data_IF_388777889472
#
_entry.id   IF_388777889472
#
_cell.length_a   1.000
_cell.length_b   1.000
_cell.length_c   1.000
_cell.angle_alpha   90.00
_cell.angle_beta   90.00
_cell.angle_gamma   90.00
#
_symmetry.space_group_name_H-M   'P 1'
#
loop_
_entity.id
_entity.type
_entity.pdbx_description
1 polymer ?
#
# COMPACT_ATOMS: atom_id res chain seq x y z
N UNK A 1 -42.17 -4.02 6.61
CA UNK A 1 -41.26 -3.92 7.69
C UNK A 1 -40.24 -5.02 6.71
N UNK A 2 -38.89 -4.10 5.87
CA UNK A 2 -38.40 -5.33 5.24
C UNK A 2 -37.43 -5.66 6.21
N UNK A 3 -37.48 -7.22 6.24
CA UNK A 3 -36.57 -7.94 7.22
C UNK A 3 -34.80 -7.42 7.10
N UNK A 4 -34.98 -7.07 7.93
CA UNK A 4 -33.16 -6.67 8.30
C UNK A 4 -32.76 -8.25 8.33
N UNK A 5 -31.96 -8.42 7.21
CA UNK A 5 -31.02 -9.55 6.68
C UNK A 5 -29.81 -9.07 7.30
N UNK A 6 -29.67 -10.04 8.40
CA UNK A 6 -28.31 -9.92 9.51
C UNK A 6 -27.24 -10.14 8.72
N UNK A 7 -26.43 -9.14 8.04
CA UNK A 7 -24.63 -9.97 7.47
C UNK A 7 -23.70 -10.37 7.88
N UNK A 8 -23.87 -11.20 7.66
CA UNK A 8 -22.48 -12.62 8.15
C UNK A 8 -21.45 -12.04 7.90
N UNK A 9 -20.49 -11.85 8.13
CA UNK A 9 -18.87 -11.79 7.43
C UNK A 9 -18.56 -12.88 6.16
N UNK A 10 -19.17 -14.10 6.42
CA UNK A 10 -18.66 -15.19 5.68
C UNK A 10 -20.04 -14.52 4.72
N UNK A 11 -20.63 -13.55 4.62
CA UNK A 11 -21.44 -13.02 3.16
C UNK A 11 -20.48 -12.65 2.07
N UNK A 12 -19.46 -11.63 3.40
CA UNK A 12 -18.35 -10.57 2.69
C UNK A 12 -17.46 -11.33 2.21
N UNK A 13 -16.61 -12.35 3.09
CA UNK A 13 -15.87 -13.12 1.80
C UNK A 13 -16.22 -14.26 1.45
N UNK A 14 -17.68 -14.47 1.04
CA UNK A 14 -17.72 -15.14 -0.51
C UNK A 14 -17.96 -13.63 -1.85
N UNK A 15 -17.88 -12.79 -1.54
CA UNK A 15 -18.32 -11.59 -2.44
C UNK A 15 -16.62 -10.70 -2.50
N UNK A 16 -15.65 -10.66 -2.06
CA UNK A 16 -14.49 -10.32 -1.65
C UNK A 16 -13.68 -10.41 -2.95
N UNK A 17 -13.52 -11.86 -3.59
CA UNK A 17 -12.50 -12.02 -4.93
C UNK A 17 -13.38 -11.22 -6.15
N UNK A 18 -14.92 -11.52 -6.05
CA UNK A 18 -15.80 -10.87 -6.93
C UNK A 18 -16.64 -9.67 -7.28
N UNK A 19 -15.61 -8.90 -6.10
CA UNK A 19 -16.04 -7.21 -6.07
C UNK A 19 -16.00 -6.82 -7.35
N UNK A 20 -17.56 -6.20 -7.79
CA UNK A 20 -17.69 -5.40 -8.70
C UNK A 20 -18.35 -6.30 -9.69
N UNK A 21 -18.26 -7.48 -9.91
CA UNK A 21 -19.24 -8.05 -11.14
C UNK A 21 -20.78 -8.18 -11.02
N UNK A 22 -21.00 -8.33 -12.46
CA UNK A 22 -22.76 -7.49 -12.34
C UNK A 22 -23.41 -8.32 -10.99
N UNK A 23 -23.44 -9.30 -10.59
CA UNK A 23 -24.46 -10.29 -9.78
C UNK A 23 -23.63 -9.73 -8.17
N UNK A 24 -22.26 -9.59 -8.03
CA UNK A 24 -22.37 -8.82 -6.94
C UNK A 24 -22.85 -7.24 -6.97
N UNK A 25 -22.65 -6.54 -7.47
CA UNK A 25 -23.51 -5.25 -8.37
C UNK A 25 -25.09 -5.14 -7.59
N UNK A 26 -25.36 -5.75 -8.26
CA UNK A 26 -27.08 -6.69 -7.66
C UNK A 26 -27.37 -6.50 -6.01
N UNK A 27 -26.60 -7.30 -6.19
CA UNK A 27 -26.89 -7.83 -4.43
C UNK A 27 -26.31 -6.60 -3.61
N UNK A 28 -25.41 -6.23 -3.77
CA UNK A 28 -24.91 -4.93 -3.20
C UNK A 28 -26.10 -3.83 -3.07
N UNK A 29 -27.01 -3.29 -4.12
CA UNK A 29 -27.88 -2.38 -4.38
C UNK A 29 -28.86 -2.90 -3.37
N UNK A 30 -29.25 -4.00 -3.37
CA UNK A 30 -30.15 -4.57 -2.52
C UNK A 30 -29.78 -4.71 -1.22
N UNK A 31 -28.57 -4.72 -0.37
CA UNK A 31 -27.95 -4.73 0.97
C UNK A 31 -26.92 -3.57 1.23
N UNK A 32 -26.99 -2.16 1.78
CA UNK A 32 -26.49 -1.19 2.09
C UNK A 32 -25.15 -1.85 2.84
N UNK A 33 -25.70 -2.60 3.99
CA UNK A 33 -24.61 -3.27 4.94
C UNK A 33 -23.40 -3.99 3.97
N UNK A 34 -23.60 -4.46 3.05
CA UNK A 34 -22.91 -5.88 2.34
C UNK A 34 -21.63 -4.08 1.26
N UNK A 35 -22.18 -3.20 1.16
CA UNK A 35 -22.00 -2.49 0.41
C UNK A 35 -20.63 -1.80 1.29
N UNK A 36 -20.82 -1.39 2.38
CA UNK A 36 -20.06 -0.45 3.25
C UNK A 36 -19.22 -1.80 3.22
N UNK A 37 -19.57 -3.19 3.86
CA UNK A 37 -18.35 -3.80 4.27
C UNK A 37 -17.19 -4.32 3.11
N UNK A 38 -17.60 -4.43 2.06
CA UNK A 38 -17.10 -4.28 0.48
C UNK A 38 -15.96 -3.09 0.00
N UNK A 39 -16.49 -1.76 0.68
CA UNK A 39 -15.75 -0.83 0.32
C UNK A 39 -14.94 -0.32 1.47
N UNK A 40 -15.61 -0.81 2.86
CA UNK A 40 -14.63 -0.39 4.44
C UNK A 40 -13.39 -0.99 4.22
N UNK A 41 -13.21 -2.41 3.73
CA UNK A 41 -12.59 -3.37 3.58
C UNK A 41 -11.30 -3.21 2.58
N UNK A 42 -11.12 -1.89 1.82
CA UNK A 42 -10.68 -1.92 0.29
C UNK A 42 -10.25 -0.39 0.25
N UNK A 43 -8.71 0.04 -0.04
CA UNK A 43 -8.52 1.43 -0.29
C UNK A 43 -9.67 2.19 -1.26
N UNK A 44 -9.59 3.36 -0.55
CA UNK A 44 -10.92 4.41 -1.88
C UNK A 44 -10.95 3.90 -3.02
N UNK A 45 -9.38 4.23 -3.19
CA UNK A 45 -8.96 4.35 -4.83
C UNK A 45 -9.71 3.07 -5.61
N UNK A 46 -9.90 1.65 -4.90
CA UNK A 46 -10.00 0.36 -5.54
C UNK A 46 -11.85 0.14 -5.74
N UNK A 47 -12.51 1.18 -5.74
CA UNK A 47 -13.74 1.20 -5.26
C UNK A 47 -14.43 0.88 -6.69
N UNK A 48 -15.24 0.40 -7.56
CA UNK A 48 -15.33 0.46 -8.74
C UNK A 48 -14.43 -0.16 -9.83
N UNK A 49 -13.39 -0.44 -9.16
CA UNK A 49 -12.46 -1.13 -10.20
C UNK A 49 -12.95 -2.16 -11.26
N UNK A 50 -13.64 -2.84 -10.99
CA UNK A 50 -13.95 -4.24 -11.68
C UNK A 50 -12.75 -5.28 -11.37
N UNK A 51 -11.45 -4.94 -10.85
CA UNK A 51 -10.62 -5.82 -10.82
C UNK A 51 -10.24 -6.76 -9.43
N UNK A 52 -9.88 -7.64 -9.35
CA UNK A 52 -10.12 -8.55 -8.22
C UNK A 52 -8.62 -8.05 -7.50
N UNK A 53 -8.89 -7.94 -6.04
CA UNK A 53 -8.32 -6.96 -5.20
C UNK A 53 -6.54 -8.02 -5.49
N UNK A 54 -6.83 -9.49 -5.05
CA UNK A 54 -5.53 -10.42 -5.20
C UNK A 54 -4.59 -10.06 -6.60
N UNK A 55 -5.51 -9.37 -7.63
CA UNK A 55 -4.60 -9.40 -8.76
C UNK A 55 -3.79 -8.00 -9.16
N UNK A 56 -4.32 -6.66 -7.96
CA UNK A 56 -3.90 -5.63 -7.36
C UNK A 56 -2.72 -6.06 -6.40
N UNK A 57 -2.85 -6.48 -5.35
CA UNK A 57 -1.92 -7.60 -4.08
C UNK A 57 -0.79 -8.03 -5.44
N UNK A 58 -0.68 -9.24 -6.20
CA UNK A 58 0.22 -9.81 -6.79
C UNK A 58 0.60 -8.54 -8.10
N UNK A 59 -0.02 -7.56 -8.85
CA UNK A 59 0.81 -6.65 -9.32
C UNK A 59 1.98 -5.77 -8.14
N UNK A 60 1.64 -5.29 -7.04
CA UNK A 60 2.17 -4.54 -6.42
C UNK A 60 3.40 -5.43 -5.63
N UNK A 61 2.97 -6.47 -5.53
CA UNK A 61 4.10 -7.29 -4.51
C UNK A 61 5.11 -8.01 -6.30
N UNK A 62 4.47 -7.94 -6.99
CA UNK A 62 5.90 -8.41 -8.28
C UNK A 62 6.41 -7.80 -8.56
N UNK A 63 5.86 -6.17 -8.52
CA UNK A 63 6.69 -4.84 -9.66
C UNK A 63 7.03 -3.97 -8.75
N UNK A 64 6.73 -4.00 -7.37
CA UNK A 64 6.98 -2.95 -6.35
C UNK A 64 5.82 -1.66 -6.59
N UNK A 65 4.80 -1.62 -7.01
CA UNK A 65 4.17 -0.37 -7.81
C UNK A 65 2.89 -0.30 -6.56
N UNK A 66 3.13 0.80 -5.46
CA UNK A 66 2.14 1.15 -4.72
C UNK A 66 0.72 1.05 -5.70
N UNK A 67 -0.26 0.52 -4.91
CA UNK A 67 -1.86 0.64 -5.48
C UNK A 67 -2.48 0.94 -4.52
N UNK A 68 -2.34 1.54 -3.35
CA UNK A 68 -3.26 1.90 -2.28
C UNK A 68 -3.18 3.46 -2.09
N UNK A 69 -4.51 3.90 -2.24
CA UNK A 69 -4.64 5.14 -2.04
C UNK A 69 -4.06 6.17 -3.45
N UNK A 70 -2.97 5.76 -4.23
CA UNK A 70 -2.44 6.93 -4.93
C UNK A 70 -2.46 4.83 -5.93
N UNK A 71 -2.34 5.62 -7.26
CA UNK A 71 -2.99 6.52 -8.33
C UNK A 71 -4.68 6.47 -7.94
N UNK A 72 -5.27 7.36 -8.26
CA UNK A 72 -6.83 6.97 -9.41
C UNK A 72 -7.33 5.93 -10.13
N UNK A 73 -7.90 5.20 -9.47
CA UNK A 73 -8.91 4.37 -10.48
C UNK A 73 -8.74 4.26 -11.93
N UNK A 74 -8.65 5.12 -12.61
CA UNK A 74 -8.45 5.26 -14.23
C UNK A 74 -6.81 4.90 -14.36
N UNK A 75 -6.30 4.97 -13.26
CA UNK A 75 -4.49 4.52 -13.95
C UNK A 75 -4.26 2.98 -13.32
N UNK A 76 -5.13 2.83 -11.89
CA UNK A 76 -4.98 1.23 -11.72
C UNK A 76 -5.75 0.32 -12.54
N UNK A 77 -6.93 1.11 -13.45
CA UNK A 77 -7.44 -0.31 -14.31
C UNK A 77 -6.72 -0.12 -15.43
N UNK A 78 -6.05 0.86 -15.97
CA UNK A 78 -4.57 1.15 -17.03
C UNK A 78 -3.23 -0.31 -16.52
N UNK A 79 -2.34 0.19 -15.44
CA UNK A 79 -2.07 -1.13 -14.70
C UNK A 79 -2.36 -2.08 -14.74
N UNK A 80 -3.96 -2.32 -14.38
CA UNK A 80 -4.27 -4.30 -14.49
C UNK A 80 -4.30 -4.95 -15.40
N UNK A 81 -4.52 -3.91 -16.64
CA UNK A 81 -4.91 -4.01 -17.73
C UNK A 81 -3.73 -4.58 -18.68
N UNK A 82 -2.57 -3.74 -18.61
CA UNK A 82 -1.11 -3.86 -19.06
C UNK A 82 -0.76 -5.43 -18.52
N UNK A 83 0.04 -5.96 -19.86
CA UNK A 83 0.09 -7.79 -19.91
C UNK A 83 1.84 -7.68 -18.84
N UNK A 84 2.28 -6.74 -19.01
CA UNK A 84 3.82 -6.78 -17.87
C UNK A 84 4.67 -5.81 -17.32
N UNK A 85 5.51 -5.76 -16.92
CA UNK A 85 6.03 -4.80 -15.81
C UNK A 85 6.94 -3.24 -17.03
N UNK A 86 6.50 -3.95 -18.53
CA UNK A 86 7.82 -3.27 -19.62
C UNK A 86 6.48 -1.74 -19.36
N UNK A 87 4.98 -2.16 -19.99
CA UNK A 87 3.87 -1.91 -20.14
C UNK A 87 3.09 -1.11 -18.59
N UNK A 88 3.32 -1.49 -17.94
CA UNK A 88 2.92 -0.83 -16.73
C UNK A 88 4.17 0.33 -16.46
N UNK A 89 5.07 0.10 -16.67
CA UNK A 89 6.44 1.19 -16.59
C UNK A 89 5.73 2.22 -17.62
N UNK A 90 5.70 2.28 -19.03
CA UNK A 90 5.16 2.79 -19.69
C UNK A 90 3.49 3.62 -18.92
N UNK A 91 3.03 2.72 -18.54
CA UNK A 91 1.41 3.72 -17.81
C UNK A 91 1.97 4.66 -16.86
N UNK A 92 2.64 4.24 -16.02
CA UNK A 92 3.36 4.72 -14.60
C UNK A 92 3.44 6.02 -15.30
N UNK A 93 4.76 6.29 -16.36
CA UNK A 93 5.46 7.31 -17.19
C UNK A 93 4.32 8.43 -18.23
N UNK A 94 3.55 7.66 -18.52
CA UNK A 94 2.15 8.25 -19.42
C UNK A 94 2.01 9.34 -18.96
N UNK A 95 1.22 8.41 -17.32
CA UNK A 95 0.56 8.93 -16.14
C UNK A 95 1.06 10.11 -15.36
N UNK A 96 2.24 10.29 -15.36
CA UNK A 96 3.20 11.06 -14.61
C UNK A 96 2.75 11.76 -13.45
N UNK A 97 2.05 13.31 -14.68
CA UNK A 97 1.46 14.35 -13.95
C UNK A 97 0.62 13.76 -12.99
N UNK A 98 -0.57 13.23 -13.61
CA UNK A 98 -1.93 12.94 -12.71
C UNK A 98 -1.60 11.98 -11.11
N UNK A 99 -0.15 11.10 -11.46
CA UNK A 99 -0.11 10.19 -10.23
C UNK A 99 0.66 11.36 -9.03
N UNK A 100 1.78 12.30 -9.66
CA UNK A 100 2.01 13.31 -8.54
C UNK A 100 1.19 13.97 -8.21
N UNK A 101 -0.34 14.51 -8.86
CA UNK A 101 -1.35 15.57 -8.13
C UNK A 101 -2.54 14.26 -7.06
N UNK A 102 -2.20 13.15 -7.65
CA UNK A 102 -2.78 12.36 -6.60
C UNK A 102 -2.02 11.90 -5.54
N UNK A 103 -0.87 12.00 -5.37
CA UNK A 103 0.06 11.74 -4.35
C UNK A 103 -0.03 13.03 -3.38
N UNK A 104 -0.07 14.44 -4.14
CA UNK A 104 -0.12 15.64 -3.22
C UNK A 104 -1.79 15.59 -3.01
N UNK A 105 -2.49 15.28 -3.26
CA UNK A 105 -3.78 14.87 -2.67
C UNK A 105 -4.30 14.34 -1.49
N UNK A 106 -3.16 12.94 -1.77
CA UNK A 106 -3.47 12.13 -0.72
C UNK A 106 -2.12 12.61 0.29
N UNK A 107 -1.27 13.17 0.34
CA UNK A 107 -0.84 14.25 1.40
C UNK A 107 -1.06 15.25 1.71
N UNK A 108 -2.20 15.90 1.37
CA UNK A 108 -2.66 17.02 1.45
C UNK A 108 -4.45 16.76 2.69
N UNK A 109 -4.41 15.04 2.82
CA UNK A 109 -5.48 14.67 3.57
C UNK A 109 -4.91 13.83 4.76
N UNK A 110 -3.54 14.42 4.94
CA UNK A 110 -2.68 13.76 6.24
C UNK A 110 -2.37 15.01 6.94
N UNK A 111 -3.55 15.27 7.80
CA UNK A 111 -3.53 16.41 8.80
C UNK A 111 -3.60 16.04 10.22
N UNK A 112 -3.06 15.04 10.73
CA UNK A 112 -2.47 14.73 11.93
C UNK A 112 -0.80 15.44 12.45
N UNK A 113 -1.28 16.32 13.45
CA UNK A 113 -0.22 17.18 13.88
C UNK A 113 1.36 16.01 13.63
N UNK A 114 1.45 14.77 14.14
CA UNK A 114 2.65 14.44 14.52
C UNK A 114 3.15 14.16 12.84
N UNK A 115 2.38 14.24 11.88
CA UNK A 115 2.93 13.90 10.76
C UNK A 115 3.44 15.03 9.83
N UNK A 116 3.23 16.19 10.41
CA UNK A 116 3.23 17.33 9.59
C UNK A 116 4.56 17.49 9.00
N UNK A 117 5.79 16.93 9.66
CA UNK A 117 7.24 17.46 9.01
C UNK A 117 7.49 16.60 8.16
N UNK A 118 6.98 15.12 8.50
CA UNK A 118 7.06 13.85 7.16
C UNK A 118 5.90 14.01 5.99
N UNK A 119 4.96 14.36 6.36
CA UNK A 119 4.09 15.44 5.16
C UNK A 119 4.66 16.56 4.34
N UNK A 120 5.29 17.52 5.27
CA UNK A 120 6.33 18.69 4.36
C UNK A 120 7.25 17.92 3.32
N UNK A 121 7.77 17.21 4.08
CA UNK A 121 9.61 16.69 3.48
C UNK A 121 8.58 16.00 2.27
N UNK A 122 7.22 14.97 1.74
CA UNK A 122 6.49 14.12 1.02
C UNK A 122 6.19 15.22 -0.31
N UNK A 123 5.77 16.18 0.36
CA UNK A 123 5.28 17.14 -0.61
C UNK A 123 6.78 18.10 -1.56
N UNK A 124 7.39 18.23 -0.32
CA UNK A 124 8.69 18.95 -1.20
C UNK A 124 9.53 17.80 -2.20
N UNK A 125 9.51 16.49 -1.98
CA UNK A 125 9.85 15.54 -2.58
C UNK A 125 9.11 15.45 -4.42
N UNK A 126 7.43 15.48 -3.92
CA UNK A 126 6.50 15.91 -5.08
C UNK A 126 7.11 16.87 -5.70
N UNK A 127 7.42 18.24 -5.25
CA UNK A 127 7.63 19.30 -5.92
C UNK A 127 8.93 19.21 -6.26
N UNK A 128 9.97 18.57 -6.35
CA UNK A 128 11.39 18.56 -7.07
C UNK A 128 11.07 17.66 -8.13
N UNK A 129 10.62 16.71 -7.85
CA UNK A 129 10.09 15.95 -9.08
C UNK A 129 9.03 16.98 -10.21
N UNK A 130 8.05 17.58 -9.99
CA UNK A 130 7.30 17.92 -10.94
C UNK A 130 7.97 18.99 -11.77
N UNK A 131 9.42 19.55 -10.61
CA UNK A 131 10.11 20.64 -11.06
C UNK A 131 11.66 20.22 -11.70
N UNK A 132 11.43 18.67 -12.39
CA UNK A 132 12.42 18.27 -13.39
C UNK A 132 13.51 17.80 -12.32
N UNK A 133 13.38 17.92 -11.82
CA UNK A 133 14.65 17.21 -10.27
C UNK A 133 14.22 16.24 -9.73
N UNK A 134 13.73 14.51 -10.52
CA UNK A 134 13.02 13.61 -10.21
C UNK A 134 14.30 12.90 -8.96
N UNK A 135 15.64 13.08 -9.57
CA UNK A 135 16.46 12.51 -8.78
C UNK A 135 16.58 13.10 -7.20
N UNK A 136 16.28 14.07 -6.87
CA UNK A 136 16.46 14.94 -5.76
C UNK A 136 15.73 14.78 -5.01
N UNK A 137 13.96 14.20 -5.63
CA UNK A 137 12.57 14.01 -5.44
C UNK A 137 12.68 12.31 -4.75
N UNK A 138 13.52 11.75 -5.27
CA UNK A 138 13.88 10.19 -5.23
C UNK A 138 14.24 9.82 -3.86
N UNK A 139 15.78 10.69 -3.76
CA UNK A 139 16.84 10.55 -2.04
C UNK A 139 16.40 11.15 -1.54
N UNK A 140 14.91 12.17 -1.46
CA UNK A 140 14.09 12.77 -0.44
C UNK A 140 12.90 11.59 -0.04
N UNK A 141 12.58 11.03 -0.85
CA UNK A 141 10.91 10.22 -0.98
C UNK A 141 11.55 8.64 0.09
N UNK A 142 12.99 8.31 -0.68
CA UNK A 142 13.70 7.01 0.02
C UNK A 142 13.60 7.20 1.32
N UNK A 143 14.56 8.46 1.68
CA UNK A 143 15.05 8.69 3.08
C UNK A 143 13.44 8.90 4.03
N UNK A 144 12.51 9.26 3.49
CA UNK A 144 11.39 9.26 3.94
C UNK A 144 10.89 7.55 3.84
N UNK A 145 11.24 7.07 2.84
CA UNK A 145 10.13 5.54 2.60
C UNK A 145 10.91 4.18 3.79
N UNK A 146 12.02 4.92 4.40
CA UNK A 146 12.55 3.73 5.28
C UNK A 146 11.71 3.64 6.56
N UNK A 147 11.97 4.67 7.09
CA UNK A 147 11.35 4.51 8.12
C UNK A 147 9.81 4.61 8.18
N UNK A 148 9.27 5.21 7.15
CA UNK A 148 7.26 4.61 7.10
C UNK A 148 7.36 3.08 6.23
N UNK A 149 7.98 2.36 5.24
CA UNK A 149 8.41 1.60 5.04
C UNK A 149 8.30 0.10 6.31
N UNK A 150 9.20 0.61 6.85
CA UNK A 150 9.27 0.18 8.41
C UNK A 150 8.22 0.06 9.39
N UNK A 151 7.61 1.00 9.70
CA UNK A 151 6.35 1.17 10.71
C UNK A 151 5.30 0.38 9.41
N UNK A 152 4.88 0.70 8.20
CA UNK A 152 3.83 -0.39 7.33
C UNK A 152 4.17 -1.86 7.69
N UNK A 153 5.41 -2.23 7.82
CA UNK A 153 5.83 -3.79 7.83
C UNK A 153 5.58 -4.19 9.44
N UNK A 154 5.20 -3.42 10.36
CA UNK A 154 4.54 -4.05 11.71
C UNK A 154 3.44 -4.68 11.74
N UNK A 155 3.48 -6.20 12.40
CA UNK A 155 2.26 -6.79 12.49
C UNK A 155 1.18 -5.82 12.85
N UNK A 156 0.28 -6.06 12.73
CA UNK A 156 -1.10 -5.12 13.74
C UNK A 156 -1.89 -6.60 13.71
N UNK A 157 -1.78 -6.86 15.01
CA UNK A 157 -2.16 -7.98 15.93
C UNK A 157 -2.98 -9.57 14.97
N UNK A 158 -0.98 -10.52 15.40
CA UNK A 158 -2.19 -11.78 14.58
C UNK A 158 -2.27 -12.57 15.50
N UNK A 159 -3.47 -13.30 15.32
CA UNK A 159 -4.22 -14.69 16.03
C UNK A 159 -3.69 -15.58 15.52
N UNK A 160 -3.48 -16.38 16.65
CA UNK A 160 -2.73 -18.02 16.62
C UNK A 160 -3.25 -18.83 17.07
N UNK A 161 -3.59 -20.65 16.02
CA UNK A 161 -4.27 -21.27 16.33
C UNK A 161 -4.00 -22.20 17.60
N UNK A 162 -2.62 -21.64 17.89
CA UNK A 162 -1.79 -22.11 19.20
C UNK A 162 -0.67 -21.48 19.79
N UNK A 163 -0.41 -21.69 20.67
CA UNK A 163 0.96 -21.25 21.44
C UNK A 163 2.11 -21.60 20.69
N UNK A 164 2.52 -22.79 20.51
CA UNK A 164 3.43 -23.53 19.66
C UNK A 164 3.39 -22.53 18.20
N UNK A 165 2.33 -22.34 17.48
CA UNK A 165 2.70 -21.59 16.39
C UNK A 165 2.81 -20.00 16.41
N UNK A 166 2.38 -19.58 17.81
CA UNK A 166 3.13 -18.06 18.18
C UNK A 166 4.42 -18.38 18.31
N UNK A 167 5.28 -19.10 19.05
CA UNK A 167 6.23 -19.23 19.58
C UNK A 167 7.05 -18.97 18.45
N UNK A 168 6.88 -20.44 17.25
CA UNK A 168 7.73 -20.21 16.35
C UNK A 168 7.74 -19.27 15.16
N UNK A 169 6.52 -18.57 15.20
CA UNK A 169 6.52 -17.49 14.56
C UNK A 169 7.43 -16.28 15.41
N UNK A 170 7.11 -16.00 17.08
CA UNK A 170 8.24 -14.95 17.22
C UNK A 170 9.57 -14.89 16.96
N UNK A 171 9.56 -16.35 17.09
CA UNK A 171 11.36 -16.81 17.12
C UNK A 171 11.85 -16.73 15.80
N UNK A 172 10.81 -16.68 14.44
CA UNK A 172 11.27 -16.37 13.10
C UNK A 172 11.28 -14.95 13.00
N UNK A 173 10.39 -14.05 13.12
CA UNK A 173 10.20 -12.31 13.35
C UNK A 173 11.65 -12.16 13.79
N UNK A 174 11.63 -12.17 15.16
CA UNK A 174 12.99 -12.09 15.67
C UNK A 174 14.46 -11.96 15.13
N UNK A 175 14.38 -12.81 14.17
CA UNK A 175 15.42 -13.26 13.71
C UNK A 175 15.87 -12.72 12.33
N UNK A 176 14.70 -12.13 11.84
CA UNK A 176 14.50 -11.27 10.69
C UNK A 176 14.57 -10.06 10.68
N UNK A 177 14.87 -8.82 9.99
CA UNK A 177 14.83 -8.03 9.74
C UNK A 177 13.44 -7.62 9.01
N UNK A 178 12.83 -6.13 9.78
CA UNK A 178 11.64 -5.59 9.61
C UNK A 178 11.02 -5.75 8.41
N UNK A 179 11.91 -5.76 6.61
CA UNK A 179 11.47 -6.10 5.64
C UNK A 179 11.29 -7.52 5.59
N UNK A 180 11.89 -8.50 5.75
CA UNK A 180 12.08 -9.49 5.83
C UNK A 180 10.57 -10.30 6.24
N UNK A 181 10.33 -9.55 7.33
CA UNK A 181 9.04 -9.62 7.83
C UNK A 181 7.81 -9.77 7.42
N UNK A 182 7.57 -8.33 6.71
CA UNK A 182 6.51 -8.44 5.51
C UNK A 182 6.54 -9.14 4.43
N UNK A 183 7.89 -9.75 3.58
CA UNK A 183 7.70 -10.81 2.68
C UNK A 183 7.27 -12.06 3.45
N UNK A 184 7.82 -12.29 4.36
CA UNK A 184 7.18 -13.66 5.18
C UNK A 184 5.49 -14.00 5.77
N UNK A 185 5.39 -12.71 5.96
CA UNK A 185 3.41 -12.30 6.18
C UNK A 185 3.14 -12.33 5.14
N UNK A 186 2.94 -11.95 4.15
CA UNK A 186 2.86 -11.90 2.68
C UNK A 186 2.65 -13.17 2.30
N UNK A 187 3.90 -14.32 2.23
CA UNK A 187 3.64 -15.45 1.66
C UNK A 187 3.14 -16.36 2.69
N UNK A 188 2.92 -16.22 3.93
CA UNK A 188 1.59 -17.17 5.04
C UNK A 188 -0.07 -16.39 5.09
N UNK A 189 -0.31 -15.51 4.22
CA UNK A 189 -1.20 -14.40 4.20
C UNK A 189 -2.31 -14.82 3.29
N UNK A 190 -2.92 -15.64 3.35
CA UNK A 190 -4.46 -15.59 2.84
C UNK A 190 -4.75 -14.64 2.35
N UNK A 191 -5.46 -14.17 1.56
CA UNK A 191 -6.36 -12.96 0.96
C UNK A 191 -7.77 -12.91 2.00
N UNK A 192 -7.65 -12.31 3.36
CA UNK A 192 -8.58 -12.61 4.02
C UNK A 192 -9.18 -11.34 4.07
N UNK A 193 -10.71 -11.03 3.56
CA UNK A 193 -11.33 -9.94 3.25
C UNK A 193 -11.20 -9.00 4.28
N UNK A 194 -10.84 -9.32 5.66
CA UNK A 194 -11.07 -8.16 6.71
C UNK A 194 -9.84 -7.21 6.74
N UNK A 195 -10.95 -5.74 6.92
CA UNK A 195 -10.73 -4.72 6.58
C UNK A 195 -9.00 -4.49 6.75
N UNK A 196 -8.64 -4.79 7.91
CA UNK A 196 -7.70 -4.94 8.26
C UNK A 196 -6.00 -5.12 7.67
N UNK A 197 -6.66 -6.71 7.40
CA UNK A 197 -5.40 -7.27 6.31
C UNK A 197 -5.35 -6.99 4.98
N UNK A 198 -6.87 -6.78 4.84
CA UNK A 198 -6.31 -6.54 2.78
C UNK A 198 -6.38 -5.17 2.61
N UNK A 199 -6.10 -3.83 3.87
CA UNK A 199 -5.46 -3.00 3.61
C UNK A 199 -3.93 -2.96 4.22
N UNK A 200 -3.57 -3.76 4.88
CA UNK A 200 -2.55 -4.12 5.33
C UNK A 200 -1.53 -4.87 4.35
N UNK A 201 -2.32 -5.79 3.40
CA UNK A 201 -1.19 -6.54 2.45
C UNK A 201 -1.30 -5.45 1.32
N UNK A 202 -2.37 -4.52 1.10
CA UNK A 202 -2.30 -3.45 -0.46
C UNK A 202 -0.65 -2.38 0.10
N UNK A 203 -0.77 -2.48 1.46
CA UNK A 203 0.74 -1.55 1.39
C UNK A 203 1.90 -2.45 2.49
N UNK A 204 1.88 -3.45 1.92
CA UNK A 204 2.87 -4.36 2.69
C UNK A 204 3.74 -5.08 1.14
N UNK A 205 2.56 -4.65 -0.25
CA UNK A 205 3.09 -5.39 -1.02
C UNK A 205 4.41 -4.79 -1.65
N UNK A 206 4.67 -3.95 -1.73
CA UNK A 206 5.46 -3.02 -2.45
C UNK A 206 7.07 -2.96 -1.74
N UNK A 207 7.02 -3.54 -0.46
CA UNK A 207 7.72 -2.90 0.69
C UNK A 207 9.23 -4.04 0.63
N UNK A 208 9.01 -5.29 0.60
CA UNK A 208 9.80 -6.29 0.10
C UNK A 208 11.23 -6.28 -1.43
N UNK A 209 10.26 -5.34 -2.40
CA UNK A 209 10.78 -5.15 -3.42
C UNK A 209 11.47 -3.83 -3.47
N UNK A 210 10.83 -2.57 -2.72
CA UNK A 210 11.47 -1.56 -2.07
C UNK A 210 12.88 -2.46 -1.18
N UNK A 211 13.08 -3.10 -0.27
CA UNK A 211 13.97 -3.26 0.41
C UNK A 211 15.42 -4.18 -0.16
N UNK A 212 15.20 -4.43 -1.49
CA UNK A 212 15.89 -5.44 -2.67
C UNK A 212 17.31 -5.18 -2.38
N UNK A 213 18.22 -6.36 -1.94
CA UNK A 213 19.61 -5.81 -1.40
C UNK A 213 19.93 -6.15 -2.91
N UNK A 214 21.02 -5.09 -2.99
CA UNK A 214 22.22 -5.30 -4.21
C UNK A 214 23.25 -4.81 -4.30
N UNK A 215 24.27 -5.33 -4.14
CA UNK A 215 25.93 -5.14 -3.91
C UNK A 215 26.46 -5.01 -5.62
N UNK A 216 27.44 -3.74 -5.41
CA UNK A 216 28.16 -4.12 -6.75
C UNK A 216 29.09 -5.08 -6.72
N UNK A 217 29.80 -5.88 -6.00
CA UNK A 217 30.46 -7.44 -6.38
C UNK A 217 30.03 -8.52 -5.96
N UNK A 218 28.99 -8.22 -6.35
CA UNK A 218 27.92 -9.59 -6.72
C UNK A 218 27.56 -9.77 -8.68
N UNK A 219 29.04 -9.44 -9.35
CA UNK A 219 28.50 -9.55 -10.96
C UNK A 219 26.85 -9.77 -11.59
N UNK A 220 26.31 -9.12 -10.89
CA UNK A 220 24.82 -9.07 -11.60
C UNK A 220 24.41 -7.73 -11.77
N UNK A 221 23.67 -6.97 -11.96
CA UNK A 221 23.53 -5.47 -12.69
C UNK A 221 22.57 -5.32 -11.36
N UNK A 222 22.56 -4.37 -11.12
CA UNK A 222 21.24 -3.37 -10.31
C UNK A 222 20.00 -3.71 -10.43
N UNK A 223 18.84 -4.19 -9.63
CA UNK A 223 17.48 -4.20 -9.76
C UNK A 223 17.39 -2.77 -10.73
N UNK A 224 16.32 -3.16 -12.17
CA UNK A 224 15.55 -2.10 -12.41
C UNK A 224 14.25 -1.19 -11.85
N UNK A 225 13.74 -1.81 -11.00
CA UNK A 225 12.81 -1.11 -10.03
C UNK A 225 13.69 -0.72 -9.21
N UNK A 226 12.49 -0.39 -8.41
CA UNK A 226 12.61 0.74 -6.88
C UNK A 226 13.43 -0.31 -5.90
N UNK A 227 14.95 0.22 -5.98
CA UNK A 227 15.65 -0.61 -4.82
C UNK A 227 16.24 0.63 -3.78
N UNK A 228 15.96 0.82 -2.31
CA UNK A 228 16.54 1.38 -1.63
C UNK A 228 17.84 1.52 -1.39
N UNK A 229 17.84 0.03 -1.41
CA UNK A 229 19.43 -0.27 -0.81
C UNK A 229 20.65 0.49 -2.06
N UNK A 230 19.80 0.29 -3.60
CA UNK A 230 21.08 1.07 -4.81
C UNK A 230 20.78 2.65 -4.27
N UNK A 231 19.89 3.54 -3.53
CA UNK A 231 19.64 4.82 -3.84
C UNK A 231 20.69 4.80 -2.28
N UNK A 232 20.45 4.55 -1.10
CA UNK A 232 21.42 4.91 0.09
C UNK A 232 22.97 4.33 -0.13
N UNK A 233 23.05 3.53 -0.58
CA UNK A 233 24.63 2.81 0.06
C UNK A 233 25.53 2.72 -1.69
N UNK A 234 24.51 3.07 -3.10
CA UNK A 234 25.63 2.54 -4.67
C UNK A 234 24.39 3.81 -5.22
N UNK A 235 24.71 4.81 -5.24
CA UNK A 235 23.76 5.43 -6.43
C UNK A 235 24.38 5.53 -7.28
N UNK A 236 23.47 5.75 -8.61
CA UNK A 236 23.74 5.94 -9.94
C UNK A 236 22.92 6.42 -10.61
N UNK A 237 23.49 6.77 -11.77
CA UNK A 237 22.20 7.77 -12.72
C UNK A 237 21.41 6.39 -13.78
N UNK A 238 21.57 5.44 -13.57
CA UNK A 238 20.74 4.43 -14.26
C UNK A 238 19.73 3.99 -13.42
N UNK A 239 19.96 4.05 -12.17
CA UNK A 239 19.16 3.72 -10.80
C UNK A 239 17.60 5.43 -10.39
N UNK A 240 18.62 6.28 -10.21
CA UNK A 240 17.64 7.57 -10.61
C UNK A 240 17.04 7.89 -11.73
N UNK A 241 15.93 6.95 -12.21
CA UNK A 241 15.18 6.85 -12.83
C UNK A 241 13.80 7.91 -12.80
N UNK A 242 12.87 8.20 -13.46
CA UNK A 242 11.68 8.95 -13.39
C UNK A 242 10.69 7.96 -12.87
N UNK A 243 10.79 6.71 -13.35
CA UNK A 243 10.01 5.65 -12.87
C UNK A 243 9.91 5.10 -11.29
N UNK A 244 11.40 5.12 -11.12
CA UNK A 244 11.61 4.60 -9.82
C UNK A 244 11.41 5.68 -8.84
N UNK A 245 12.02 7.62 -9.18
CA UNK A 245 11.26 8.35 -8.25
C UNK A 245 9.89 8.57 -8.23
N UNK A 246 8.80 8.18 -9.20
CA UNK A 246 7.30 8.14 -8.98
C UNK A 246 6.96 7.31 -8.41
N UNK A 247 7.65 6.29 -8.39
CA UNK A 247 7.12 5.05 -7.43
C UNK A 247 7.41 4.55 -5.87
N UNK A 248 8.48 5.55 -5.68
CA UNK A 248 9.14 6.30 -4.65
C UNK A 248 8.23 7.04 -3.76
N UNK A 249 7.92 8.06 -4.74
CA UNK A 249 6.58 9.26 -4.40
C UNK A 249 5.60 8.99 -3.81
N UNK A 250 4.75 7.55 -4.98
CA UNK A 250 3.68 6.66 -4.54
C UNK A 250 3.52 6.45 -3.20
N UNK A 251 4.51 5.37 -2.93
CA UNK A 251 4.91 4.62 -1.70
C UNK A 251 4.97 5.52 -0.63
N UNK A 252 6.11 6.62 -0.58
CA UNK A 252 5.58 7.54 0.50
C UNK A 252 4.18 8.49 0.79
N UNK A 253 3.69 8.23 -0.36
CA UNK A 253 2.06 8.95 -0.22
C UNK A 253 0.78 8.18 0.46
N UNK A 254 1.09 6.85 0.18
CA UNK A 254 0.22 4.98 0.32
C UNK A 254 0.54 5.11 2.03
N UNK A 255 2.26 4.89 2.11
CA UNK A 255 2.17 5.06 3.82
C UNK A 255 1.87 6.12 4.58
N UNK A 256 1.97 7.23 4.12
CA UNK A 256 1.41 8.56 4.86
C UNK A 256 0.04 8.77 5.40
N UNK A 257 -0.76 8.19 3.85
CA UNK A 257 -2.33 8.09 4.40
C UNK A 257 -2.70 6.81 4.88
N UNK A 258 -2.48 5.93 5.12
CA UNK A 258 -2.57 4.89 6.40
C UNK A 258 -1.98 5.54 7.24
N UNK A 259 -0.58 5.67 7.61
CA UNK A 259 -0.41 6.21 9.06
C UNK A 259 -1.56 7.50 9.78
N UNK A 260 -2.33 8.23 8.62
CA UNK A 260 -3.06 9.54 8.78
C UNK A 260 -4.18 8.57 9.46
N UNK A 261 -4.86 7.50 8.41
CA UNK A 261 -6.14 6.25 9.36
C UNK A 261 -5.83 6.00 10.29
N UNK A 262 -4.78 5.51 10.88
CA UNK A 262 -4.12 5.16 11.75
C UNK A 262 -4.26 6.09 12.91
N UNK A 263 -3.68 7.26 13.24
CA UNK A 263 -3.68 8.14 14.18
C UNK A 263 -5.52 8.68 14.27
N UNK A 264 -6.42 8.70 13.46
CA UNK A 264 -7.52 8.71 13.68
C UNK A 264 -8.33 8.09 14.16
N UNK A 265 -8.23 6.72 14.18
CA UNK A 265 -8.19 5.37 14.75
C UNK A 265 -8.32 5.57 16.02
N UNK A 266 -7.13 5.55 16.29
CA UNK A 266 -6.35 5.41 17.58
C UNK A 266 -7.02 6.72 18.26
N UNK A 267 -7.09 7.93 17.74
CA UNK A 267 -7.81 9.31 18.98
C UNK A 267 -9.06 9.05 18.98
N UNK A 268 -10.06 8.80 17.71
CA UNK A 268 -11.05 7.91 18.32
C UNK A 268 -11.32 7.29 19.27
N UNK A 269 -10.57 5.96 19.10
CA UNK A 269 -10.37 5.29 20.37
C UNK A 269 -10.41 6.16 21.78
N UNK A 270 -9.57 6.89 21.84
CA UNK A 270 -9.23 7.55 23.16
C UNK A 270 -10.51 8.35 23.60
N UNK A 271 -11.11 8.94 22.46
CA UNK A 271 -12.35 9.90 23.22
C UNK A 271 -13.18 9.35 23.07
N UNK A 272 -13.40 7.77 23.12
CA UNK A 272 -14.89 6.78 23.59
C UNK A 272 -14.25 6.66 25.18
N UNK A 273 -13.02 6.06 25.95
CA UNK A 273 -12.76 5.69 26.75
C UNK A 273 -13.19 7.21 27.77
N UNK A 274 -13.25 8.39 27.53
CA UNK A 274 -12.96 9.57 28.51
C UNK A 274 -14.94 10.74 28.36
N UNK A 275 -15.55 9.55 28.01
CA UNK A 275 -17.01 10.18 28.22
C UNK A 275 -17.49 9.33 29.86
N UNK A 276 -17.54 10.51 30.42
CA UNK A 276 -18.10 10.42 31.77
C UNK A 276 -19.36 9.33 31.95
N UNK A 277 -19.25 8.86 32.81
CA UNK A 277 -20.95 7.73 33.21
C UNK A 277 -22.15 9.21 33.73
#
# INVERSE_FOLDING_TARGET
>A
MTESRFQRWADVEQEFQHVDDPNVLQRIDNSPALRIALEISRPGNWWGLGVEPGTLISISRGEGIPLAWVPRREIISLLARAEDDVERSQVLLANEHDILEDCSAALGECTDPWLASTVLLALRAVDAHRSGFHEAGMALAVSLGEPLAAWGAEPRVRAFDSNQHRKAWEALVRKNSGYRRAELELDEARLDPHRRDVIWQALAAPIPKFFTTWHRHQNVPPPDYLSRHVVAHQPSVQHFTRRNALVALMLVSSLLRAQQDWSEDVRASDAVDEEPE
#
